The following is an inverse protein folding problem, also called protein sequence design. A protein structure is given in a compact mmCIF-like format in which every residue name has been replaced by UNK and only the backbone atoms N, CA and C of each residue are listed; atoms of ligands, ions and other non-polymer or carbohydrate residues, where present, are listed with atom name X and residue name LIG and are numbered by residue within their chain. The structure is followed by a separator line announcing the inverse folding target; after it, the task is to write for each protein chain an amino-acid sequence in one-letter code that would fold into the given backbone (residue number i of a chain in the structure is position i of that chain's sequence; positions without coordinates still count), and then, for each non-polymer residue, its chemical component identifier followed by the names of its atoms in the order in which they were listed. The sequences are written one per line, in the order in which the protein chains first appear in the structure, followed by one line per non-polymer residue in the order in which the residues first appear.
data_IF_381105789256
#
_entry.id   IF_381105789256
#
_cell.length_a   1.000
_cell.length_b   1.000
_cell.length_c   1.000
_cell.angle_alpha   90.00
_cell.angle_beta   90.00
_cell.angle_gamma   90.00
#
_symmetry.space_group_name_H-M   'P 1'
#
loop_
_entity.id
_entity.type
_entity.pdbx_description
1 polymer ?
#
# COMPACT_ATOMS: atom_id res chain seq x y z
N UNK A 1 -36.63 80.46 -15.92
CA UNK A 1 -37.62 79.67 -16.31
C UNK A 1 -37.08 78.89 -17.67
N UNK A 2 -37.80 76.89 -17.80
CA UNK A 2 -37.92 76.72 -18.90
C UNK A 2 -36.64 75.95 -19.32
N UNK A 3 -35.88 74.75 -19.74
CA UNK A 3 -36.33 73.51 -19.53
C UNK A 3 -36.73 72.70 -21.24
N UNK A 4 -35.49 72.04 -21.01
CA UNK A 4 -35.57 70.80 -22.72
C UNK A 4 -35.35 71.12 -23.62
N UNK A 5 -34.37 70.58 -24.69
CA UNK A 5 -34.22 69.04 -24.84
C UNK A 5 -32.96 68.83 -25.76
N UNK A 6 -32.50 67.29 -25.32
CA UNK A 6 -31.53 66.61 -26.64
C UNK A 6 -30.47 67.60 -27.86
N UNK A 7 -30.00 66.71 -28.64
CA UNK A 7 -28.67 65.40 -28.84
C UNK A 7 -27.59 65.14 -29.11
N UNK A 8 -26.64 64.55 -29.37
CA UNK A 8 -25.83 64.33 -30.12
C UNK A 8 -24.84 65.47 -30.69
N UNK A 9 -23.66 65.02 -30.04
CA UNK A 9 -22.44 64.72 -30.90
C UNK A 9 -21.14 64.30 -29.88
N UNK A 10 -21.66 63.47 -28.74
CA UNK A 10 -20.05 62.90 -28.56
C UNK A 10 -19.75 61.74 -29.79
N UNK A 11 -18.72 62.42 -30.28
CA UNK A 11 -17.64 62.07 -31.23
C UNK A 11 -17.04 60.93 -30.46
N UNK A 12 -17.51 59.74 -30.87
CA UNK A 12 -16.25 58.38 -30.79
C UNK A 12 -14.96 58.58 -31.44
N UNK A 13 -14.33 59.39 -30.62
CA UNK A 13 -12.95 58.66 -30.72
C UNK A 13 -12.67 57.23 -30.03
N UNK A 14 -13.36 56.25 -30.54
CA UNK A 14 -13.53 55.10 -30.37
C UNK A 14 -11.80 54.36 -30.52
N UNK A 15 -10.93 54.12 -29.34
CA UNK A 15 -9.96 53.51 -29.43
C UNK A 15 -10.68 52.33 -29.02
N UNK A 16 -10.45 51.74 -30.95
CA UNK A 16 -10.73 50.07 -30.80
C UNK A 16 -9.68 49.56 -29.65
N UNK A 17 -9.76 49.11 -28.77
CA UNK A 17 -8.77 48.21 -28.11
C UNK A 17 -8.52 47.42 -29.14
N UNK A 18 -8.07 46.70 -29.90
CA UNK A 18 -7.87 45.58 -30.85
C UNK A 18 -7.04 44.83 -29.85
N UNK A 19 -7.54 44.15 -28.96
CA UNK A 19 -6.85 43.43 -27.96
C UNK A 19 -5.19 42.66 -28.22
N UNK A 20 -4.63 43.58 -28.17
CA UNK A 20 -3.09 43.34 -28.05
C UNK A 20 -2.50 41.54 -28.05
N UNK A 21 -1.95 41.28 -29.03
CA UNK A 21 -1.76 39.95 -29.23
C UNK A 21 -0.99 39.21 -27.84
N UNK A 22 -1.80 38.45 -26.87
CA UNK A 22 -0.86 38.43 -25.89
C UNK A 22 0.34 37.81 -25.88
N UNK A 23 1.52 38.33 -25.55
CA UNK A 23 2.39 37.15 -25.74
C UNK A 23 2.66 36.15 -25.36
N UNK A 24 3.38 35.51 -26.14
CA UNK A 24 3.56 33.82 -25.70
C UNK A 24 3.87 33.60 -24.60
N UNK A 25 3.61 32.57 -23.64
CA UNK A 25 4.47 32.04 -22.87
C UNK A 25 5.60 32.08 -22.89
N UNK A 26 6.16 32.68 -21.91
CA UNK A 26 7.65 33.14 -21.91
C UNK A 26 8.29 31.85 -21.88
N UNK A 27 9.20 31.71 -22.97
CA UNK A 27 10.18 30.51 -22.96
C UNK A 27 10.72 29.77 -21.43
N UNK A 28 10.87 29.78 -20.39
CA UNK A 28 11.22 29.75 -19.41
C UNK A 28 9.66 28.99 -18.56
N UNK A 29 8.60 29.51 -18.87
CA UNK A 29 7.40 28.72 -18.50
C UNK A 29 6.84 27.71 -19.35
N UNK A 30 7.53 27.38 -20.47
CA UNK A 30 7.72 26.37 -21.88
C UNK A 30 8.55 25.56 -21.35
N UNK A 31 9.77 25.77 -21.12
CA UNK A 31 11.03 25.13 -20.39
C UNK A 31 10.56 24.48 -19.65
N UNK A 32 9.95 25.20 -18.35
CA UNK A 32 9.17 24.47 -17.05
C UNK A 32 8.14 23.13 -17.16
N UNK A 33 7.14 23.72 -18.20
CA UNK A 33 6.20 22.62 -18.86
C UNK A 33 7.28 21.53 -18.77
N UNK A 34 8.22 21.69 -19.92
CA UNK A 34 9.22 20.07 -20.49
C UNK A 34 9.89 19.51 -19.40
N UNK A 35 10.36 20.10 -18.29
CA UNK A 35 11.03 19.98 -17.78
C UNK A 35 9.69 18.99 -16.09
N UNK A 36 9.04 19.02 -16.34
CA UNK A 36 7.67 18.75 -15.08
C UNK A 36 7.70 17.62 -16.11
N UNK A 37 7.37 17.26 -17.33
CA UNK A 37 7.86 16.09 -18.15
C UNK A 37 8.86 15.59 -19.01
N UNK A 38 9.78 15.08 -18.46
CA UNK A 38 11.10 14.90 -19.11
C UNK A 38 10.98 13.92 -20.00
N UNK A 39 9.94 13.03 -20.12
CA UNK A 39 9.79 11.74 -20.98
C UNK A 39 8.61 12.15 -21.95
N UNK A 40 7.92 13.31 -21.64
CA UNK A 40 6.94 13.20 -22.78
C UNK A 40 7.58 14.82 -23.68
N UNK A 41 7.16 14.80 -25.01
CA UNK A 41 7.33 15.43 -26.21
C UNK A 41 6.69 16.97 -26.56
N UNK A 42 6.49 17.72 -26.14
CA UNK A 42 5.68 18.81 -26.76
C UNK A 42 5.39 18.95 -28.29
N UNK A 43 4.24 17.95 -28.82
CA UNK A 43 3.84 17.98 -30.06
C UNK A 43 3.21 19.32 -31.16
N UNK A 44 2.48 20.14 -29.70
CA UNK A 44 2.08 21.03 -30.59
C UNK A 44 1.74 22.69 -29.32
N UNK A 45 2.20 23.77 -29.54
CA UNK A 45 1.87 25.00 -28.71
C UNK A 45 1.60 25.80 -29.19
N UNK A 46 0.06 26.05 -29.94
CA UNK A 46 -1.36 27.30 -30.22
C UNK A 46 -1.62 27.49 -29.82
N UNK A 47 -2.35 28.58 -30.28
CA UNK A 47 -2.70 29.74 -29.71
C UNK A 47 -4.53 29.04 -29.90
N UNK A 48 -5.80 29.36 -28.86
CA UNK A 48 -6.48 28.94 -29.32
C UNK A 48 -7.31 30.24 -28.68
N UNK A 49 -8.72 30.68 -29.41
CA UNK A 49 -9.55 31.13 -28.59
C UNK A 49 -10.62 30.58 -27.05
N UNK A 50 -10.45 31.97 -26.41
CA UNK A 50 -11.45 30.74 -25.52
C UNK A 50 -12.83 30.56 -25.66
N UNK A 51 -13.60 32.10 -26.05
CA UNK A 51 -14.84 31.45 -27.08
C UNK A 51 -14.93 32.38 -27.85
N UNK A 52 -15.80 31.92 -29.02
CA UNK A 52 -16.15 32.07 -30.12
C UNK A 52 -16.22 33.88 -30.42
N UNK A 53 -15.77 34.23 -30.93
CA UNK A 53 -16.26 35.79 -30.83
C UNK A 53 -15.52 36.65 -29.41
N UNK A 54 -14.98 36.13 -28.56
CA UNK A 54 -13.74 37.10 -27.67
C UNK A 54 -12.86 37.44 -27.84
N UNK A 55 -12.07 38.26 -27.62
CA UNK A 55 -11.18 38.95 -27.21
C UNK A 55 -10.02 38.08 -26.30
N UNK A 56 -11.17 37.11 -25.43
CA UNK A 56 -10.14 36.33 -24.59
C UNK A 56 -9.79 35.22 -25.17
N UNK A 57 -8.03 35.10 -25.52
CA UNK A 57 -7.64 34.49 -25.98
C UNK A 57 -6.33 32.84 -25.11
N UNK A 58 -6.00 31.97 -25.56
CA UNK A 58 -5.61 31.34 -24.22
C UNK A 58 -4.10 30.45 -25.41
N UNK A 59 -3.77 29.95 -24.70
CA UNK A 59 -2.24 29.13 -25.32
C UNK A 59 -2.28 27.55 -24.64
N UNK A 60 -2.42 26.63 -26.31
CA UNK A 60 -3.03 25.40 -26.05
C UNK A 60 -1.73 24.65 -26.28
N UNK A 61 -0.93 24.12 -25.19
CA UNK A 61 0.40 22.98 -25.12
C UNK A 61 0.05 21.51 -24.86
N UNK A 62 0.42 21.42 -26.26
CA UNK A 62 0.05 19.48 -26.13
C UNK A 62 1.30 18.34 -25.80
N UNK A 63 1.47 17.94 -24.97
CA UNK A 63 2.70 16.74 -25.06
C UNK A 63 2.19 15.24 -25.44
N UNK A 64 2.98 14.89 -25.96
CA UNK A 64 3.13 13.32 -26.87
C UNK A 64 4.21 12.42 -25.92
N UNK A 65 3.74 10.43 -25.50
CA UNK A 65 4.74 9.92 -24.98
C UNK A 65 3.95 8.94 -25.80
N UNK A 66 5.38 8.29 -26.49
CA UNK A 66 5.07 6.94 -26.90
C UNK A 66 4.89 5.86 -25.77
N UNK A 67 3.81 5.16 -25.09
CA UNK A 67 3.85 4.18 -24.33
C UNK A 67 4.37 2.80 -24.90
N UNK A 68 5.65 1.87 -24.39
CA UNK A 68 6.27 0.86 -24.37
C UNK A 68 5.22 -0.45 -24.59
N UNK A 69 5.68 -0.95 -25.70
CA UNK A 69 4.38 -2.25 -25.87
C UNK A 69 4.34 -3.41 -24.86
N UNK A 70 5.53 -3.23 -23.92
CA UNK A 70 5.39 -4.59 -23.23
C UNK A 70 3.73 -4.25 -21.94
N UNK A 71 3.25 -3.00 -22.01
CA UNK A 71 2.23 -3.33 -21.51
C UNK A 71 0.50 -4.53 -22.31
N UNK A 72 0.38 -5.32 -21.94
CA UNK A 72 -0.62 -6.43 -23.15
C UNK A 72 -1.55 -5.74 -22.97
N UNK A 73 -1.80 -5.01 -23.94
CA UNK A 73 -3.34 -4.66 -23.88
C UNK A 73 -3.87 -4.52 -25.46
N UNK A 74 -5.14 -5.17 -25.98
CA UNK A 74 -5.14 -4.87 -27.33
C UNK A 74 -5.87 -3.88 -28.01
N UNK A 75 -5.38 -2.42 -27.70
CA UNK A 75 -5.23 -1.29 -28.22
C UNK A 75 -4.33 -0.81 -28.99
N UNK A 76 -4.92 -0.45 -30.35
CA UNK A 76 -3.91 -0.48 -31.43
C UNK A 76 -3.34 1.36 -31.05
N UNK A 77 -2.04 1.19 -31.17
CA UNK A 77 -1.16 2.24 -30.96
C UNK A 77 -1.46 3.40 -29.90
N UNK A 78 -0.63 3.10 -28.72
CA UNK A 78 -0.92 3.94 -27.25
C UNK A 78 0.10 4.88 -27.34
N UNK A 79 -0.25 5.98 -27.39
CA UNK A 79 -0.22 7.60 -27.43
C UNK A 79 -0.30 7.88 -26.32
N UNK A 80 0.18 8.45 -24.93
CA UNK A 80 -0.39 9.22 -24.02
C UNK A 80 -0.64 10.80 -24.37
N UNK A 81 -1.15 10.89 -24.09
CA UNK A 81 -1.21 13.14 -24.64
C UNK A 81 -1.98 13.57 -22.97
N UNK A 82 -0.74 15.05 -23.01
CA UNK A 82 -1.25 15.96 -22.29
C UNK A 82 -1.86 16.90 -22.64
N UNK A 83 -2.65 17.68 -22.02
CA UNK A 83 -2.86 18.99 -22.39
C UNK A 83 -2.93 20.09 -21.84
N UNK A 84 -2.39 20.94 -21.99
CA UNK A 84 -2.21 22.22 -20.89
C UNK A 84 -3.17 23.57 -21.78
N UNK A 85 -3.21 24.35 -21.13
CA UNK A 85 -4.32 25.76 -21.55
C UNK A 85 -4.18 26.73 -20.83
N UNK A 86 -3.11 27.44 -21.05
CA UNK A 86 -2.83 28.61 -20.52
C UNK A 86 -3.28 30.12 -20.43
N UNK A 87 -4.53 30.37 -19.76
CA UNK A 87 -5.11 31.91 -20.16
C UNK A 87 -4.20 33.20 -19.53
N UNK A 88 -3.94 33.84 -20.54
CA UNK A 88 -3.18 35.05 -19.74
C UNK A 88 -4.43 35.62 -18.56
N UNK A 89 -3.31 36.43 -17.90
CA UNK A 89 -3.75 37.13 -16.58
C UNK A 89 -4.02 38.37 -16.55
N UNK A 90 -5.10 38.71 -17.81
CA UNK A 90 -5.80 39.90 -17.85
C UNK A 90 -6.37 40.62 -16.58
N UNK A 91 -6.80 40.76 -15.69
CA UNK A 91 -7.54 40.94 -14.88
C UNK A 91 -9.06 40.31 -15.04
N UNK A 92 -9.00 39.41 -15.81
CA UNK A 92 -10.30 38.66 -15.75
C UNK A 92 -10.09 37.73 -15.12
N UNK A 93 -10.33 37.03 -13.98
CA UNK A 93 -10.43 35.64 -13.44
C UNK A 93 -11.65 34.47 -14.52
N UNK A 94 -10.84 33.71 -14.76
CA UNK A 94 -11.96 32.57 -15.74
C UNK A 94 -12.44 31.32 -14.78
N UNK A 95 -11.54 31.26 -13.41
CA UNK A 95 -12.22 30.41 -12.60
C UNK A 95 -12.53 28.95 -13.38
N UNK A 96 -13.02 27.96 -12.15
CA UNK A 96 -12.94 27.15 -12.83
C UNK A 96 -13.83 26.57 -13.98
N UNK A 97 -14.99 27.16 -14.27
CA UNK A 97 -16.08 27.19 -15.24
C UNK A 97 -15.60 27.26 -16.48
N UNK A 98 -14.61 27.73 -17.08
CA UNK A 98 -14.01 27.64 -17.94
C UNK A 98 -13.66 26.76 -18.70
N UNK A 99 -13.33 25.66 -18.11
CA UNK A 99 -12.82 24.23 -18.42
C UNK A 99 -13.72 23.50 -19.46
N UNK A 100 -15.22 24.41 -19.67
CA UNK A 100 -15.92 23.33 -20.04
C UNK A 100 -15.54 24.07 -21.63
N UNK A 101 -14.88 25.39 -21.82
CA UNK A 101 -15.21 26.18 -22.91
C UNK A 101 -14.08 25.61 -24.15
N UNK A 102 -13.00 24.82 -23.66
CA UNK A 102 -12.10 24.67 -24.59
C UNK A 102 -12.29 23.27 -25.09
N UNK A 103 -11.53 23.43 -26.02
CA UNK A 103 -11.43 21.66 -27.14
C UNK A 103 -10.44 21.14 -26.10
N UNK A 104 -10.93 19.95 -25.52
CA UNK A 104 -9.69 18.84 -25.07
C UNK A 104 -9.96 17.64 -25.85
N UNK A 105 -10.18 17.43 -26.77
CA UNK A 105 -10.43 16.07 -27.49
C UNK A 105 -8.98 15.75 -27.77
N UNK A 106 -8.84 14.29 -27.01
CA UNK A 106 -7.78 13.59 -27.59
C UNK A 106 -7.83 12.53 -27.56
N UNK A 107 -6.95 11.53 -28.46
CA UNK A 107 -7.57 10.40 -28.36
C UNK A 107 -7.37 9.26 -27.36
N UNK A 108 -7.77 8.37 -27.62
CA UNK A 108 -8.47 7.47 -26.32
C UNK A 108 -6.76 6.76 -25.15
N UNK A 109 -7.06 6.93 -24.23
CA UNK A 109 -6.37 6.39 -23.35
C UNK A 109 -6.44 5.22 -22.12
N UNK A 110 -5.32 4.85 -21.64
CA UNK A 110 -5.84 3.62 -20.97
C UNK A 110 -6.19 4.51 -19.45
N UNK A 111 -5.90 5.14 -19.03
CA UNK A 111 -5.80 5.61 -17.70
C UNK A 111 -7.01 6.53 -18.04
N UNK A 112 -7.98 7.05 -16.84
CA UNK A 112 -8.65 7.91 -16.50
C UNK A 112 -8.44 9.54 -16.79
N UNK A 113 -8.47 10.52 -17.82
CA UNK A 113 -8.03 11.62 -18.20
C UNK A 113 -9.47 12.78 -16.91
N UNK A 114 -8.69 13.39 -16.37
CA UNK A 114 -9.43 14.71 -15.87
C UNK A 114 -8.87 15.74 -16.36
N UNK A 115 -10.05 16.61 -16.46
CA UNK A 115 -9.97 18.30 -17.06
C UNK A 115 -10.15 18.68 -15.83
N UNK A 116 -9.03 19.96 -15.50
CA UNK A 116 -9.13 20.73 -13.70
C UNK A 116 -8.70 21.70 -14.25
N UNK A 117 -8.98 23.29 -13.50
CA UNK A 117 -8.01 24.17 -13.21
C UNK A 117 -7.59 24.52 -12.07
N UNK A 118 -6.11 24.17 -12.45
CA UNK A 118 -5.28 23.78 -11.64
C UNK A 118 -4.53 25.33 -10.67
N UNK A 119 -5.36 26.05 -10.92
CA UNK A 119 -4.95 27.38 -10.36
C UNK A 119 -4.07 28.81 -11.04
N UNK A 120 -3.57 29.38 -10.48
CA UNK A 120 -3.20 30.72 -11.10
C UNK A 120 -1.40 30.50 -11.05
N UNK A 121 -0.90 30.68 -11.30
CA UNK A 121 0.72 31.29 -11.53
C UNK A 121 1.57 31.39 -12.92
N UNK A 122 2.39 32.22 -13.02
CA UNK A 122 3.72 32.59 -13.30
C UNK A 122 2.97 33.75 -14.54
N UNK A 123 2.13 34.47 -14.04
CA UNK A 123 1.14 35.60 -15.23
C UNK A 123 -0.29 34.61 -16.11
N UNK A 124 -0.32 33.12 -15.76
CA UNK A 124 -1.51 32.54 -16.53
C UNK A 124 -2.92 31.60 -15.66
N UNK A 125 -3.63 31.80 -15.60
CA UNK A 125 -4.64 30.32 -15.03
C UNK A 125 -4.32 29.10 -16.14
N UNK A 126 -4.10 28.21 -15.43
CA UNK A 126 -3.74 26.53 -15.62
C UNK A 126 -4.72 26.00 -15.69
N UNK A 127 -5.06 25.05 -16.66
CA UNK A 127 -6.34 24.39 -17.24
C UNK A 127 -4.91 22.99 -17.77
N UNK A 128 -6.05 22.05 -17.64
CA UNK A 128 -4.92 20.63 -17.48
C UNK A 128 -6.11 19.51 -17.66
N UNK A 129 -5.91 18.85 -18.90
CA UNK A 129 -6.21 17.69 -19.19
C UNK A 129 -5.34 16.42 -18.90
N UNK A 130 -5.15 15.57 -18.22
CA UNK A 130 -4.29 14.42 -17.65
C UNK A 130 -4.57 13.40 -16.80
N UNK A 131 -3.71 12.25 -16.47
CA UNK A 131 -4.23 11.07 -15.05
C UNK A 131 -4.29 12.44 -13.94
N UNK A 132 -4.86 11.75 -12.40
CA UNK A 132 -4.18 12.49 -11.69
C UNK A 132 -3.47 12.40 -11.02
N UNK A 133 -2.16 11.43 -11.41
CA UNK A 133 -1.36 12.01 -10.54
C UNK A 133 -0.31 12.66 -11.41
N UNK A 134 -0.24 13.24 -13.03
CA UNK A 134 0.22 14.48 -13.56
C UNK A 134 -0.37 15.20 -13.03
N UNK A 135 -2.00 15.75 -13.00
CA UNK A 135 -2.47 16.88 -12.68
C UNK A 135 -2.25 17.65 -10.98
N UNK A 136 -1.89 16.17 -10.08
CA UNK A 136 -1.04 16.67 -8.91
C UNK A 136 0.13 17.67 -9.11
N UNK A 137 0.60 16.38 -9.85
CA UNK A 137 2.52 17.03 -9.64
C UNK A 137 2.53 17.92 -10.74
N UNK A 138 1.46 18.30 -11.26
CA UNK A 138 1.99 19.76 -12.04
C UNK A 138 1.76 21.23 -11.22
N UNK A 139 0.67 21.11 -10.21
CA UNK A 139 -0.26 22.01 -9.58
C UNK A 139 1.46 21.96 -8.34
N UNK A 140 2.04 20.99 -7.60
CA UNK A 140 3.19 21.09 -6.80
C UNK A 140 4.18 21.87 -7.54
N UNK A 141 4.99 21.49 -8.79
CA UNK A 141 5.82 21.54 -9.31
C UNK A 141 5.84 22.96 -9.87
N UNK A 142 4.69 23.10 -10.41
CA UNK A 142 4.01 24.67 -10.84
C UNK A 142 4.53 25.73 -9.82
N UNK A 143 4.16 25.57 -8.26
CA UNK A 143 3.64 26.45 -7.24
C UNK A 143 2.55 27.11 -7.79
N UNK A 144 1.32 26.42 -8.53
CA UNK A 144 -0.04 27.32 -8.73
C UNK A 144 -0.91 27.43 -7.30
N UNK A 145 -1.12 28.87 -7.28
CA UNK A 145 -2.11 29.37 -5.98
C UNK A 145 -3.54 28.95 -6.65
N UNK A 146 -4.20 28.53 -5.48
CA UNK A 146 -5.71 28.39 -6.10
C UNK A 146 -6.04 27.49 -6.86
N UNK A 147 -7.19 26.91 -7.09
CA UNK A 147 -7.90 26.45 -8.39
C UNK A 147 -8.76 25.12 -7.64
N UNK A 148 -8.71 24.30 -8.30
CA UNK A 148 -9.20 22.95 -7.70
C UNK A 148 -8.47 22.41 -6.70
N UNK A 149 -9.42 22.25 -5.29
CA UNK A 149 -9.37 21.69 -4.13
C UNK A 149 -8.86 20.02 -4.24
N UNK A 150 -7.18 20.13 -4.22
CA UNK A 150 -6.59 18.51 -4.83
C UNK A 150 -7.07 17.76 -3.80
N UNK A 151 -7.06 17.61 -2.06
CA UNK A 151 -7.39 16.67 -1.25
C UNK A 151 -9.17 16.64 -1.50
N UNK A 152 -10.02 17.34 -2.25
CA UNK A 152 -11.27 16.80 -2.49
C UNK A 152 -11.15 15.67 -3.78
N UNK A 153 -10.12 16.46 -4.74
CA UNK A 153 -10.40 15.72 -6.21
C UNK A 153 -9.82 14.12 -5.57
N UNK A 154 -8.87 14.23 -4.60
CA UNK A 154 -8.18 13.07 -4.64
C UNK A 154 -8.42 12.00 -4.22
N UNK A 155 -9.52 12.75 -3.22
CA UNK A 155 -10.52 12.16 -2.29
C UNK A 155 -11.66 11.28 -2.92
N UNK A 156 -12.13 12.00 -3.59
CA UNK A 156 -13.06 11.56 -5.43
C UNK A 156 -12.72 10.37 -6.21
N UNK A 157 -11.26 10.38 -6.48
CA UNK A 157 -10.32 10.02 -7.14
C UNK A 157 -10.11 8.24 -6.36
N UNK A 158 -10.31 8.34 -5.23
CA UNK A 158 -10.45 6.90 -4.15
C UNK A 158 -11.46 6.07 -5.15
N UNK A 159 -12.50 6.46 -5.26
CA UNK A 159 -13.82 5.50 -6.14
C UNK A 159 -13.47 5.47 -7.78
N UNK A 160 -12.16 6.00 -8.37
CA UNK A 160 -11.92 5.53 -10.15
C UNK A 160 -11.46 4.42 -10.05
N UNK A 161 -12.09 3.64 -10.91
CA UNK A 161 -11.68 1.91 -11.51
C UNK A 161 -10.76 2.04 -12.68
N UNK A 162 -9.62 2.45 -13.36
CA UNK A 162 -9.56 2.26 -13.90
C UNK A 162 -7.95 1.24 -14.19
N UNK A 163 -7.48 0.99 -15.31
CA UNK A 163 -6.37 0.21 -15.05
C UNK A 163 -5.78 -0.26 -14.26
N UNK A 164 -5.89 -1.20 -13.37
CA UNK A 164 -4.79 -1.80 -12.48
C UNK A 164 -5.13 -0.71 -11.10
N UNK A 165 -6.29 -0.20 -11.08
CA UNK A 165 -6.54 0.59 -10.52
C UNK A 165 -5.82 1.90 -10.34
N UNK A 166 -4.90 2.56 -10.92
CA UNK A 166 -3.67 3.53 -11.42
C UNK A 166 -4.12 4.93 -10.44
N UNK A 167 -5.78 5.06 -10.76
CA UNK A 167 -6.00 6.33 -10.34
C UNK A 167 -6.18 6.37 -8.52
N UNK A 168 -7.34 5.03 -8.64
CA UNK A 168 -6.91 5.36 -6.81
C UNK A 168 -6.18 4.87 -6.04
N UNK A 169 -5.00 4.26 -6.59
CA UNK A 169 -3.42 3.48 -6.08
C UNK A 169 -2.82 5.01 -5.52
N UNK A 170 -2.44 5.78 -6.94
CA UNK A 170 -2.09 7.97 -6.80
C UNK A 170 -2.61 8.13 -5.61
N UNK A 171 -3.98 8.35 -5.47
CA UNK A 171 -5.26 8.92 -4.63
C UNK A 171 -4.79 8.84 -3.42
N UNK A 172 -4.45 7.06 -3.04
CA UNK A 172 -4.04 6.59 -1.88
C UNK A 172 -2.37 7.38 -1.51
N UNK A 173 -1.65 6.92 -2.46
CA UNK A 173 -0.01 7.98 -2.16
C UNK A 173 -0.28 9.26 -2.03
N UNK A 174 -1.37 9.79 -2.61
CA UNK A 174 -1.27 11.44 -2.07
C UNK A 174 -1.85 11.72 -0.55
N UNK A 175 -2.38 11.03 0.09
CA UNK A 175 -2.65 11.05 1.50
C UNK A 175 -1.71 10.92 2.48
N UNK A 176 -0.66 10.48 2.32
CA UNK A 176 0.65 9.68 2.80
C UNK A 176 0.68 11.43 3.64
N UNK A 177 1.20 11.15 5.06
CA UNK A 177 1.45 12.13 6.12
C UNK A 177 0.31 13.47 6.03
N UNK A 178 -0.69 13.71 5.41
CA UNK A 178 -1.48 15.03 5.26
C UNK A 178 -2.14 14.49 6.68
N UNK A 179 -2.17 13.90 7.54
CA UNK A 179 -2.95 14.90 8.81
C UNK A 179 -4.75 14.52 8.65
N UNK A 180 -4.82 14.75 9.96
CA UNK A 180 -6.07 14.59 10.10
C UNK A 180 -6.84 15.66 9.33
N UNK A 181 -6.69 16.74 8.69
CA UNK A 181 -7.47 17.57 7.71
C UNK A 181 -7.99 16.53 6.43
N UNK A 182 -7.62 15.62 6.07
CA UNK A 182 -8.00 14.75 4.78
C UNK A 182 -9.07 13.79 5.18
N UNK A 183 -9.43 13.30 6.68
CA UNK A 183 -9.75 12.02 7.03
C UNK A 183 -11.16 12.49 6.64
N UNK A 184 -12.38 13.34 7.06
CA UNK A 184 -13.17 13.80 6.60
C UNK A 184 -13.87 13.29 5.02
N UNK A 185 -12.80 13.82 4.28
CA UNK A 185 -12.86 13.81 2.81
C UNK A 185 -12.75 12.72 2.33
N UNK A 186 -11.81 11.47 2.71
CA UNK A 186 -11.72 10.54 2.75
C UNK A 186 -12.86 9.31 2.95
N UNK A 187 -13.57 9.72 4.39
CA UNK A 187 -14.56 9.47 5.00
C UNK A 187 -15.70 9.27 3.96
N UNK A 188 -15.82 10.48 3.77
CA UNK A 188 -16.88 11.09 2.91
C UNK A 188 -17.17 10.02 1.46
N UNK A 189 -15.73 10.53 0.56
CA UNK A 189 -15.83 9.06 0.00
C UNK A 189 -15.57 7.72 -0.18
N UNK A 190 -15.24 7.21 1.34
CA UNK A 190 -15.43 5.58 1.07
C UNK A 190 -17.22 5.45 1.59
N UNK A 191 -18.36 6.06 1.84
CA UNK A 191 -19.33 6.33 1.82
C UNK A 191 -19.97 6.34 1.05
N UNK A 192 -19.65 6.88 -0.06
CA UNK A 192 -20.48 6.87 -1.37
C UNK A 192 -19.94 5.78 -2.08
N UNK A 193 -18.85 5.23 -1.88
CA UNK A 193 -18.21 3.73 -2.68
C UNK A 193 -19.08 2.78 -2.35
N UNK A 194 -19.49 2.53 -0.50
CA UNK A 194 -19.97 1.71 0.23
C UNK A 194 -21.58 1.30 -0.37
N UNK A 195 -21.95 2.88 -0.64
CA UNK A 195 -23.47 3.08 -1.57
C UNK A 195 -23.62 2.38 -3.01
N UNK A 196 -22.33 2.69 -3.57
CA UNK A 196 -22.56 2.27 -5.03
C UNK A 196 -22.24 0.64 -5.42
N UNK A 197 -21.03 0.47 -4.54
CA UNK A 197 -20.23 -0.80 -5.21
C UNK A 197 -20.58 -2.02 -4.27
N UNK A 198 -20.90 -1.52 -3.12
CA UNK A 198 -21.67 -3.10 -1.92
C UNK A 198 -20.42 -3.96 -1.91
N UNK A 199 -19.14 -3.64 -1.94
CA UNK A 199 -17.76 -3.95 -1.57
C UNK A 199 -16.90 -3.06 -0.68
N UNK A 200 -15.93 -3.95 -0.04
CA UNK A 200 -15.25 -3.04 1.22
C UNK A 200 -14.48 -2.26 0.25
N UNK A 201 -14.63 -0.38 0.99
CA UNK A 201 -13.78 0.38 0.07
C UNK A 201 -11.90 -0.01 0.65
N UNK A 202 -11.36 -0.70 0.12
CA UNK A 202 -9.70 -1.22 0.27
C UNK A 202 -9.19 0.03 0.25
N UNK A 203 -9.11 0.56 -0.80
CA UNK A 203 -8.28 2.03 -0.94
C UNK A 203 -8.53 3.43 -0.28
N UNK A 204 -9.41 3.03 0.59
CA UNK A 204 -10.34 3.94 1.54
C UNK A 204 -9.55 3.75 2.63
N UNK A 205 -9.62 2.75 3.00
CA UNK A 205 -9.01 2.05 4.60
C UNK A 205 -7.32 2.48 4.50
N UNK A 206 -6.94 1.80 3.24
CA UNK A 206 -5.09 2.34 2.95
C UNK A 206 -5.27 4.01 2.80
N UNK A 207 -5.79 4.75 2.45
CA UNK A 207 -5.64 6.24 2.68
C UNK A 207 -5.56 6.95 4.04
N UNK A 208 -6.43 6.13 4.75
CA UNK A 208 -6.76 6.62 5.71
C UNK A 208 -5.41 6.19 6.91
N UNK A 209 -5.02 4.80 6.71
CA UNK A 209 -3.90 4.10 6.82
C UNK A 209 -2.17 4.95 6.40
N UNK A 210 -2.55 5.26 5.34
CA UNK A 210 -1.03 6.82 5.55
C UNK A 210 -1.27 7.99 5.46
N UNK A 211 -2.28 8.44 6.28
CA UNK A 211 -2.37 9.83 6.67
C UNK A 211 -1.73 10.11 7.73
N UNK A 212 -1.23 9.08 8.80
CA UNK A 212 -0.35 9.02 9.74
C UNK A 212 -1.21 9.89 11.23
N UNK A 213 -2.65 9.66 11.09
CA UNK A 213 -2.87 10.72 11.97
C UNK A 213 -4.14 9.99 13.23
N UNK A 214 -4.12 10.44 14.50
CA UNK A 214 -5.24 9.70 15.63
C UNK A 214 -6.53 9.96 14.91
N UNK A 215 -6.94 10.40 14.32
CA UNK A 215 -8.69 10.50 14.00
C UNK A 215 -8.60 9.35 12.48
N UNK A 216 -7.56 9.38 11.74
CA UNK A 216 -7.56 7.87 10.81
C UNK A 216 -7.82 6.51 11.63
N UNK A 217 -7.00 6.68 12.64
CA UNK A 217 -6.67 5.52 14.04
C UNK A 217 -8.34 5.32 14.08
N UNK A 218 -8.55 6.62 15.10
CA UNK A 218 -10.48 6.35 15.49
C UNK A 218 -11.49 5.58 14.05
N UNK A 219 -10.81 6.09 12.71
CA UNK A 219 -11.86 5.65 11.98
C UNK A 219 -11.64 4.17 11.41
N UNK A 220 -10.29 3.55 10.87
CA UNK A 220 -9.94 2.81 11.05
C UNK A 220 -10.44 1.65 11.93
N UNK A 221 -10.67 2.00 13.46
CA UNK A 221 -11.21 1.18 14.47
C UNK A 221 -12.71 1.20 14.55
N UNK A 222 -13.39 2.15 14.01
CA UNK A 222 -15.08 1.65 13.22
C UNK A 222 -15.17 1.07 12.21
N UNK A 223 -14.34 1.18 11.33
CA UNK A 223 -14.18 -0.23 10.41
C UNK A 223 -13.54 -1.58 10.39
N UNK A 224 -13.26 -1.54 11.72
CA UNK A 224 -12.80 -2.53 12.21
C UNK A 224 -13.81 -3.67 13.27
N UNK A 225 -14.98 -2.40 13.07
CA UNK A 225 -16.52 -3.02 14.33
C UNK A 225 -17.26 -3.26 13.15
N UNK A 226 -17.49 -2.92 12.00
CA UNK A 226 -18.30 -2.99 10.77
C UNK A 226 -18.72 -4.87 10.89
N UNK A 227 -20.00 -4.40 10.65
CA UNK A 227 -20.86 -6.08 10.37
C UNK A 227 -20.27 -6.51 9.30
N UNK A 228 -20.14 -5.80 8.21
CA UNK A 228 -19.54 -6.70 7.23
C UNK A 228 -17.69 -7.25 7.47
N UNK A 229 -17.68 -8.18 7.54
CA UNK A 229 -16.74 -9.17 7.78
C UNK A 229 -15.49 -8.65 7.23
N UNK A 230 -16.00 -8.62 5.71
CA UNK A 230 -14.81 -8.07 4.93
C UNK A 230 -14.15 -6.76 4.90
N UNK A 231 -14.72 -6.24 5.38
CA UNK A 231 -14.10 -4.70 5.98
C UNK A 231 -13.93 -4.46 7.21
N UNK A 232 -14.15 -5.08 7.68
CA UNK A 232 -13.54 -5.96 9.39
C UNK A 232 -12.55 -5.94 9.47
N UNK A 233 -12.03 -6.99 8.78
CA UNK A 233 -11.26 -7.80 8.60
C UNK A 233 -9.81 -7.15 7.86
N UNK A 234 -10.09 -6.17 6.64
CA UNK A 234 -9.03 -5.41 6.15
C UNK A 234 -8.59 -4.45 7.02
N UNK A 235 -9.66 -3.79 7.78
CA UNK A 235 -9.05 -2.67 8.56
C UNK A 235 -8.80 -3.07 9.53
N UNK A 236 -8.78 -4.25 10.16
CA UNK A 236 -8.15 -5.06 11.56
C UNK A 236 -6.63 -5.27 11.16
N UNK A 237 -6.40 -5.90 9.67
CA UNK A 237 -5.01 -6.17 9.00
C UNK A 237 -4.31 -4.90 8.97
N UNK A 238 -4.98 -3.75 8.88
CA UNK A 238 -3.95 -2.34 8.31
C UNK A 238 -3.41 -2.12 9.71
N UNK A 239 -4.87 -1.92 10.91
CA UNK A 239 -4.18 -1.87 12.29
C UNK A 239 -3.29 -2.44 12.80
N UNK A 240 -3.20 -3.76 12.40
CA UNK A 240 -2.14 -4.75 13.21
C UNK A 240 -0.85 -4.59 12.06
N UNK A 241 -0.59 -3.61 11.31
CA UNK A 241 0.55 -3.45 10.55
C UNK A 241 1.22 -2.30 11.05
N UNK A 242 0.62 -1.24 11.75
CA UNK A 242 1.23 -0.30 12.13
C UNK A 242 1.53 -0.11 13.43
N UNK A 243 2.30 0.14 14.15
CA UNK A 243 2.70 0.47 15.70
C UNK A 243 1.73 1.75 16.34
N UNK A 244 1.11 2.29 15.29
CA UNK A 244 0.86 3.88 16.55
C UNK A 244 -0.40 4.34 16.19
N UNK A 245 -1.51 3.36 15.54
CA UNK A 245 -3.03 3.47 14.92
C UNK A 245 -4.08 3.81 16.16
N UNK A 246 -3.67 2.90 17.07
CA UNK A 246 -4.78 2.16 18.13
C UNK A 246 -4.15 1.91 19.38
N UNK A 247 -5.40 1.69 20.56
CA UNK A 247 -4.52 2.30 21.98
C UNK A 247 -4.41 0.78 22.54
N UNK A 248 -3.73 0.43 23.46
CA UNK A 248 -2.99 -0.01 23.88
C UNK A 248 -4.12 -1.41 24.43
N UNK A 249 -5.13 -0.55 24.77
CA UNK A 249 -6.09 -1.88 25.46
C UNK A 249 -7.17 -2.95 24.23
N UNK A 250 -6.70 -2.00 22.57
CA UNK A 250 -7.32 -2.45 21.75
C UNK A 250 -6.61 -3.51 21.32
N UNK A 251 -5.14 -3.64 20.79
CA UNK A 251 -4.43 -4.07 20.31
C UNK A 251 -3.90 -5.88 21.14
N UNK A 252 -4.10 -5.22 22.72
CA UNK A 252 -4.26 -6.51 24.17
C UNK A 252 -5.48 -7.48 23.91
N UNK A 253 -6.91 -6.85 23.64
CA UNK A 253 -7.78 -7.93 23.09
C UNK A 253 -7.83 -8.42 21.79
N UNK A 254 -7.10 -7.52 20.68
CA UNK A 254 -6.56 -8.49 19.52
C UNK A 254 -5.85 -10.23 20.10
N UNK A 255 -4.85 -9.92 21.13
CA UNK A 255 -3.94 -11.19 20.84
C UNK A 255 -4.45 -12.20 21.79
N UNK A 256 -6.43 -12.21 21.67
CA UNK A 256 -7.14 -13.56 22.02
C UNK A 256 -6.86 -14.26 20.24
N UNK A 257 -6.76 -13.35 19.40
CA UNK A 257 -7.14 -13.75 17.88
C UNK A 257 -5.70 -14.45 17.63
N UNK A 258 -5.56 -15.82 17.46
CA UNK A 258 -4.21 -16.30 17.22
C UNK A 258 -3.48 -15.52 15.72
N UNK A 259 -4.18 -15.30 14.94
CA UNK A 259 -3.55 -14.71 13.50
C UNK A 259 -3.19 -13.70 13.79
N UNK A 260 -3.08 -12.25 15.16
CA UNK A 260 -2.71 -11.33 15.17
C UNK A 260 -1.63 -11.48 16.25
N UNK A 261 -1.68 -12.47 17.00
CA UNK A 261 -0.83 -12.65 17.74
C UNK A 261 0.65 -12.20 18.13
N UNK A 262 1.63 -12.53 16.73
CA UNK A 262 2.91 -12.13 16.32
C UNK A 262 2.68 -10.37 15.57
N UNK A 263 1.70 -10.17 15.42
CA UNK A 263 1.89 -8.75 14.82
C UNK A 263 1.14 -7.50 16.12
N UNK A 264 0.76 -7.92 16.86
CA UNK A 264 0.76 -6.90 18.24
C UNK A 264 1.75 -7.20 19.20
N UNK A 265 2.26 -8.41 19.43
CA UNK A 265 4.06 -8.41 20.02
C UNK A 265 4.68 -7.39 19.11
N UNK A 266 4.90 -7.85 17.87
CA UNK A 266 5.26 -6.64 17.35
C UNK A 266 5.56 -5.38 17.59
N UNK A 267 3.91 -4.73 17.54
CA UNK A 267 3.67 -3.16 17.98
C UNK A 267 4.21 -2.98 19.16
N UNK A 268 4.08 -3.70 20.26
CA UNK A 268 5.08 -3.54 21.66
C UNK A 268 5.82 -3.40 21.87
N UNK A 269 6.61 -4.28 20.95
CA UNK A 269 8.12 -4.48 21.14
C UNK A 269 8.45 -2.93 20.15
N UNK A 270 7.96 -2.63 19.20
CA UNK A 270 7.90 -1.23 18.64
C UNK A 270 7.97 -0.01 19.76
N UNK A 271 6.75 0.05 20.60
CA UNK A 271 7.05 0.69 21.41
C UNK A 271 7.26 1.08 22.36
N UNK A 272 8.45 0.00 22.74
CA UNK A 272 9.65 -0.23 23.56
C UNK A 272 8.63 -0.65 25.05
N UNK A 273 7.15 -1.18 24.97
CA UNK A 273 5.97 -1.25 25.99
C UNK A 273 5.80 -3.13 26.55
N UNK A 274 6.91 -4.03 25.26
CA UNK A 274 6.27 -5.32 25.18
C UNK A 274 6.18 -6.37 27.24
N UNK A 275 6.86 -5.25 27.82
CA UNK A 275 6.86 -5.96 29.26
C UNK A 275 5.34 -6.33 30.09
N UNK A 276 4.49 -5.29 29.17
CA UNK A 276 3.16 -4.77 29.71
C UNK A 276 2.54 -6.02 29.17
N UNK A 277 2.97 -6.81 28.27
CA UNK A 277 2.17 -7.98 27.59
C UNK A 277 2.41 -9.58 28.01
N UNK A 278 3.58 -9.68 29.18
CA UNK A 278 4.03 -10.46 29.83
C UNK A 278 2.78 -11.35 30.37
N UNK A 279 2.19 -10.68 31.19
CA UNK A 279 0.74 -11.38 31.99
C UNK A 279 -0.27 -12.24 31.02
N UNK A 280 -0.42 -11.25 29.91
CA UNK A 280 -1.65 -11.90 28.68
C UNK A 280 -1.10 -12.97 27.60
N UNK A 281 0.39 -12.97 27.82
CA UNK A 281 1.00 -13.68 27.10
C UNK A 281 1.23 -15.45 27.67
N UNK A 282 1.25 -14.98 29.21
CA UNK A 282 1.58 -16.35 29.85
C UNK A 282 0.35 -16.65 30.38
N UNK A 283 -0.97 -16.24 30.30
CA UNK A 283 -2.30 -16.41 30.49
C UNK A 283 -2.73 -17.47 28.99
N UNK A 284 -2.07 -16.93 27.63
CA UNK A 284 -2.08 -17.30 26.46
C UNK A 284 -1.50 -18.80 26.41
N UNK A 285 -0.52 -18.60 26.66
CA UNK A 285 0.73 -20.08 26.92
C UNK A 285 -0.01 -21.25 27.68
N UNK A 286 -0.80 -20.93 28.52
CA UNK A 286 -1.69 -22.14 29.18
C UNK A 286 -2.91 -22.41 28.22
N UNK A 287 -3.38 -21.95 27.45
CA UNK A 287 -4.36 -22.08 26.73
C UNK A 287 -4.69 -22.07 25.21
N UNK A 288 -3.21 -21.98 24.84
CA UNK A 288 -3.24 -21.90 23.11
C UNK A 288 -4.10 -22.38 21.92
N UNK A 289 -5.07 -21.39 21.20
CA UNK A 289 -5.90 -21.73 20.51
C UNK A 289 -5.02 -22.58 19.54
N UNK A 290 -3.91 -22.25 18.96
CA UNK A 290 -3.28 -22.93 17.68
C UNK A 290 -1.59 -23.17 18.00
N UNK A 291 -1.09 -23.89 17.40
CA UNK A 291 0.29 -24.51 17.24
C UNK A 291 1.04 -23.05 16.67
N UNK A 292 0.80 -22.16 16.51
CA UNK A 292 1.04 -21.23 15.69
C UNK A 292 1.21 -20.04 17.00
N UNK A 293 0.23 -20.11 17.57
CA UNK A 293 -0.05 -19.30 19.03
C UNK A 293 0.77 -19.69 19.58
N UNK A 294 0.77 -20.88 19.96
CA UNK A 294 1.64 -21.05 21.22
C UNK A 294 2.79 -20.65 20.94
N UNK A 295 3.57 -21.35 19.65
CA UNK A 295 4.92 -20.80 19.32
C UNK A 295 5.28 -19.47 19.53
N UNK A 296 4.59 -18.59 19.11
CA UNK A 296 4.97 -17.15 18.64
C UNK A 296 4.72 -16.01 20.30
N UNK A 297 3.62 -17.26 20.87
CA UNK A 297 3.31 -16.40 22.54
C UNK A 297 4.77 -16.98 23.55
N UNK A 298 5.69 -18.13 23.01
CA UNK A 298 6.44 -18.60 24.08
C UNK A 298 7.63 -17.69 23.94
N UNK A 299 8.32 -17.44 21.90
CA UNK A 299 9.25 -17.18 21.93
C UNK A 299 8.96 -15.57 22.69
N UNK A 300 7.74 -15.07 22.48
CA UNK A 300 7.83 -13.20 22.82
C UNK A 300 8.38 -13.43 24.25
N UNK A 301 7.22 -14.42 25.05
CA UNK A 301 7.98 -14.74 26.82
C UNK A 301 9.26 -15.09 26.88
N UNK A 302 10.22 -15.24 26.03
CA UNK A 302 11.23 -15.58 26.67
C UNK A 302 12.17 -14.62 25.87
N UNK A 303 11.81 -13.73 24.89
CA UNK A 303 12.38 -12.30 24.80
C UNK A 303 12.39 -11.73 25.72
N UNK A 304 11.44 -11.41 26.20
CA UNK A 304 10.49 -10.10 26.56
C UNK A 304 11.26 -10.46 28.51
N UNK A 305 11.51 -11.79 28.95
CA UNK A 305 11.56 -12.00 29.75
C UNK A 305 13.14 -12.30 30.43
N UNK A 306 13.98 -11.88 28.78
CA UNK A 306 15.24 -12.19 29.03
C UNK A 306 16.14 -10.82 29.82
N UNK A 307 15.37 -9.99 30.10
CA UNK A 307 16.15 -8.61 30.93
C UNK A 307 16.81 -8.17 29.82
N UNK A 308 16.82 -7.95 28.65
CA UNK A 308 17.46 -7.26 27.37
C UNK A 308 19.18 -7.96 27.07
N UNK A 309 18.91 -9.20 27.38
CA UNK A 309 20.35 -10.01 27.22
C UNK A 309 20.37 -10.42 25.81
N UNK A 310 19.05 -10.80 25.15
CA UNK A 310 18.83 -11.17 23.93
C UNK A 310 18.12 -10.08 22.85
N UNK A 311 18.02 -9.32 21.87
CA UNK A 311 17.86 -8.66 20.90
C UNK A 311 17.01 -9.35 19.96
N UNK A 312 16.73 -10.53 20.18
CA UNK A 312 16.27 -11.35 19.69
C UNK A 312 16.35 -13.16 19.95
N UNK A 313 15.59 -14.27 19.62
CA UNK A 313 15.99 -15.43 19.95
C UNK A 313 16.52 -16.22 18.61
N UNK A 314 18.35 -16.98 18.84
CA UNK A 314 18.68 -17.25 18.22
C UNK A 314 18.09 -18.20 17.46
N UNK A 315 17.61 -19.31 18.25
CA UNK A 315 16.94 -20.19 17.35
C UNK A 315 15.85 -20.10 16.32
N UNK A 316 14.87 -18.84 16.53
CA UNK A 316 13.97 -18.30 15.87
C UNK A 316 14.81 -17.65 14.93
N UNK A 317 15.74 -17.03 14.87
CA UNK A 317 16.48 -16.23 13.79
C UNK A 317 17.24 -17.35 12.94
N UNK A 318 17.72 -18.57 13.55
CA UNK A 318 18.00 -19.56 13.02
C UNK A 318 16.81 -20.26 12.15
N UNK A 319 15.68 -20.41 12.62
CA UNK A 319 14.94 -21.15 12.10
C UNK A 319 14.16 -20.28 10.95
N UNK A 320 13.71 -18.60 10.91
CA UNK A 320 13.88 -17.97 9.93
C UNK A 320 14.72 -18.08 8.72
N UNK A 321 16.18 -18.08 8.99
CA UNK A 321 17.19 -18.06 7.62
C UNK A 321 17.18 -19.50 7.35
N UNK A 322 16.52 -20.33 7.80
CA UNK A 322 16.89 -21.59 7.19
C UNK A 322 15.54 -22.01 6.68
N UNK A 323 14.47 -21.49 6.91
CA UNK A 323 13.29 -21.54 5.78
C UNK A 323 13.20 -20.98 4.35
N UNK A 324 13.91 -19.37 4.76
CA UNK A 324 14.63 -18.80 3.75
C UNK A 324 15.01 -19.46 2.37
N UNK A 325 16.58 -19.69 3.42
CA UNK A 325 17.26 -20.37 1.88
C UNK A 325 17.04 -21.77 1.76
N UNK A 326 16.27 -22.65 2.17
CA UNK A 326 15.20 -23.45 1.46
C UNK A 326 14.31 -23.38 0.84
N UNK A 327 14.37 -22.24 0.08
CA UNK A 327 12.58 -21.64 -0.47
C UNK A 327 13.41 -21.65 -2.35
N UNK A 328 12.73 -22.77 -3.17
CA UNK A 328 13.69 -22.51 -4.58
C UNK A 328 12.47 -21.62 -5.67
N UNK A 329 13.01 -21.27 -6.86
CA UNK A 329 12.24 -20.62 -7.39
C UNK A 329 11.18 -21.33 -7.51
N UNK A 330 10.42 -20.46 -7.54
CA UNK A 330 8.68 -20.65 -8.13
C UNK A 330 7.65 -21.59 -7.25
N UNK A 331 8.48 -21.54 -5.72
CA UNK A 331 8.10 -21.98 -4.71
C UNK A 331 6.87 -21.37 -3.72
N UNK A 332 7.67 -19.76 -4.04
CA UNK A 332 6.51 -18.75 -3.56
C UNK A 332 6.09 -17.57 -4.56
N UNK A 333 5.03 -16.79 -4.13
CA UNK A 333 5.18 -15.60 -5.21
C UNK A 333 6.06 -14.51 -5.27
N UNK A 334 6.58 -14.66 -4.21
CA UNK A 334 8.02 -13.51 -4.48
C UNK A 334 9.05 -14.09 -4.74
N UNK A 335 9.10 -14.97 -4.68
CA UNK A 335 11.24 -16.12 -5.49
C UNK A 335 11.28 -15.26 -6.42
N UNK A 336 10.55 -14.54 -7.31
CA UNK A 336 11.06 -14.33 -8.76
C UNK A 336 12.66 -13.19 -8.36
N UNK A 337 13.16 -12.91 -7.16
CA UNK A 337 14.12 -11.72 -6.78
C UNK A 337 15.33 -12.30 -6.04
N UNK A 338 14.80 -13.73 -5.59
CA UNK A 338 15.97 -14.00 -4.62
C UNK A 338 16.71 -15.79 -4.67
N UNK A 339 17.74 -16.02 -5.22
CA UNK A 339 19.00 -17.39 -5.27
C UNK A 339 18.16 -18.69 -6.79
N UNK A 340 18.92 -18.61 -7.51
CA UNK A 340 18.50 -19.56 -8.20
C UNK A 340 19.15 -20.81 -8.30
N UNK A 341 18.48 -21.44 -7.53
CA UNK A 341 18.69 -23.07 -7.95
C UNK A 341 18.21 -23.21 -9.13
N UNK A 342 19.15 -23.23 -10.30
CA UNK A 342 18.86 -23.19 -11.54
C UNK A 342 17.02 -24.11 -11.56
N UNK A 343 16.41 -23.17 -12.29
CA UNK A 343 14.95 -23.49 -12.61
C UNK A 343 14.99 -24.98 -13.25
N UNK A 344 15.90 -24.96 -14.48
CA UNK A 344 16.59 -26.06 -14.94
C UNK A 344 16.52 -26.80 -14.24
N UNK A 345 15.63 -27.82 -13.77
CA UNK A 345 16.33 -29.65 -13.69
C UNK A 345 17.17 -29.96 -13.78
N UNK A 346 18.47 -30.00 -13.69
CA UNK A 346 19.53 -30.33 -14.46
C UNK A 346 20.44 -30.96 -13.62
N UNK A 347 19.53 -30.94 -11.89
CA UNK A 347 20.64 -31.82 -10.71
C UNK A 347 19.68 -32.52 -10.39
N UNK A 348 20.33 -33.96 -10.07
CA UNK A 348 19.06 -34.60 -9.52
C UNK A 348 18.78 -34.67 -8.12
N UNK A 349 17.56 -34.83 -8.04
CA UNK A 349 17.06 -34.33 -6.67
C UNK A 349 18.06 -34.31 -4.91
N UNK A 350 19.25 -35.82 -5.34
CA UNK A 350 19.96 -35.49 -4.31
C UNK A 350 20.62 -34.27 -4.35
N UNK A 351 21.41 -33.93 -5.19
CA UNK A 351 22.38 -32.87 -5.29
C UNK A 351 21.54 -31.66 -5.21
N UNK A 352 20.11 -31.23 -5.60
CA UNK A 352 19.46 -29.89 -4.66
C UNK A 352 19.68 -30.35 -3.56
N UNK A 353 19.44 -31.28 -2.78
CA UNK A 353 18.70 -31.42 -1.31
C UNK A 353 20.33 -31.33 -0.43
N UNK A 354 21.33 -31.64 -1.14
CA UNK A 354 22.65 -31.82 -0.23
C UNK A 354 23.32 -30.34 -0.36
N UNK A 355 23.28 -29.28 -1.56
CA UNK A 355 23.22 -28.26 -1.66
C UNK A 355 22.48 -27.10 -0.26
N UNK A 356 21.29 -27.27 -0.27
CA UNK A 356 20.40 -27.10 0.75
C UNK A 356 20.67 -26.89 2.06
N UNK A 357 21.42 -28.53 2.47
CA UNK A 357 21.79 -28.79 3.57
C UNK A 357 22.81 -28.13 3.78
N UNK A 358 24.03 -27.80 2.73
CA UNK A 358 25.24 -27.33 3.11
C UNK A 358 24.71 -25.78 3.64
N UNK A 359 23.47 -25.38 2.96
CA UNK A 359 23.70 -23.82 2.87
C UNK A 359 23.13 -23.54 4.39
N UNK A 360 22.12 -24.44 5.06
CA UNK A 360 21.45 -24.38 6.15
C UNK A 360 22.35 -24.95 7.33
N UNK A 361 23.58 -25.84 7.26
CA UNK A 361 24.51 -26.17 7.65
C UNK A 361 25.21 -25.07 9.28
N UNK A 362 25.30 -23.99 9.21
CA UNK A 362 25.59 -23.21 9.89
C UNK A 362 24.41 -23.09 11.11
N UNK A 363 23.16 -22.42 10.71
CA UNK A 363 21.85 -22.60 11.35
C UNK A 363 21.48 -23.03 11.84
N UNK A 364 21.87 -24.82 11.37
CA UNK A 364 21.41 -25.99 12.03
C UNK A 364 22.31 -26.07 12.95
N UNK A 365 23.82 -25.83 13.76
CA UNK A 365 25.02 -26.40 13.83
C UNK A 365 24.96 -24.81 14.91
N UNK A 366 24.44 -23.52 14.80
CA UNK A 366 23.64 -23.12 16.00
C UNK A 366 22.50 -23.56 16.48
N UNK A 367 21.71 -23.78 16.12
CA UNK A 367 19.99 -24.24 16.75
C UNK A 367 20.74 -25.23 17.65
N UNK A 368 21.59 -26.41 17.36
CA UNK A 368 21.96 -27.57 18.18
C UNK A 368 22.46 -27.05 19.04
N UNK A 369 23.58 -26.04 19.23
CA UNK A 369 24.44 -25.11 20.26
C UNK A 369 23.45 -24.37 21.15
N UNK A 370 22.27 -24.74 21.22
CA UNK A 370 20.93 -23.96 21.93
C UNK A 370 21.53 -24.55 23.48
N UNK A 371 20.74 -23.39 24.62
CA UNK A 371 21.16 -23.57 25.82
C UNK A 371 19.59 -23.73 26.28
N UNK A 372 18.79 -23.18 25.36
CA UNK A 372 17.33 -23.24 25.85
C UNK A 372 16.33 -24.19 25.48
N UNK A 373 15.90 -25.15 26.16
CA UNK A 373 15.25 -26.25 25.68
C UNK A 373 13.78 -25.27 24.81
N UNK A 374 12.99 -24.44 25.52
CA UNK A 374 12.00 -24.30 25.29
C UNK A 374 11.93 -23.11 23.83
N UNK A 375 13.04 -22.69 23.97
CA UNK A 375 13.19 -21.45 22.56
C UNK A 375 13.22 -22.74 21.27
N UNK A 376 14.31 -23.72 21.47
CA UNK A 376 14.73 -24.42 20.42
C UNK A 376 13.30 -25.55 19.91
N UNK A 377 12.83 -25.86 20.77
CA UNK A 377 11.43 -26.59 20.98
C UNK A 377 10.46 -26.21 19.95
N UNK A 378 10.24 -24.82 20.50
CA UNK A 378 9.14 -24.20 20.16
C UNK A 378 9.21 -23.55 18.48
N UNK A 379 10.71 -22.86 18.02
CA UNK A 379 11.47 -22.82 16.94
C UNK A 379 11.42 -24.10 16.14
N UNK A 380 11.74 -25.45 16.84
CA UNK A 380 11.17 -26.65 15.53
C UNK A 380 10.00 -27.16 15.64
N UNK A 381 9.29 -26.40 16.63
CA UNK A 381 7.59 -26.96 16.73
C UNK A 381 7.13 -26.20 15.77
N UNK A 382 7.56 -24.72 15.17
CA UNK A 382 6.69 -23.78 14.36
C UNK A 382 7.26 -24.59 13.30
N UNK A 383 8.54 -25.18 12.73
CA UNK A 383 8.67 -25.53 11.30
C UNK A 383 7.86 -26.72 11.17
N UNK A 384 7.81 -27.77 12.15
CA UNK A 384 7.28 -29.10 12.26
C UNK A 384 5.06 -29.08 11.81
N UNK A 385 5.11 -27.98 12.35
CA UNK A 385 3.37 -27.36 12.16
C UNK A 385 3.41 -26.94 11.13
N UNK A 386 4.32 -26.51 10.61
CA UNK A 386 4.58 -24.99 9.37
C UNK A 386 3.83 -25.27 8.28
N UNK A 387 1.98 -24.27 8.15
CA UNK A 387 1.21 -24.50 7.31
C UNK A 387 1.03 -23.18 6.51
N UNK A 388 1.37 -22.87 5.47
CA UNK A 388 1.00 -21.48 5.04
C UNK A 388 -0.12 -21.16 4.90
N UNK A 389 -1.05 -19.79 5.07
CA UNK A 389 -2.25 -19.27 4.97
C UNK A 389 -2.00 -19.20 3.38
N UNK A 390 -0.98 -18.90 2.43
CA UNK A 390 -1.07 -18.66 1.14
C UNK A 390 -1.08 -19.45 0.32
N UNK A 391 -2.15 -20.19 -0.51
CA UNK A 391 -2.36 -21.57 -1.00
C UNK A 391 -1.48 -21.68 -2.38
N UNK A 392 -0.83 -20.49 -2.65
CA UNK A 392 0.38 -20.60 -4.06
C UNK A 392 1.59 -20.62 -3.15
N UNK A 393 2.05 -20.89 -2.49
CA UNK A 393 3.34 -21.86 -1.72
C UNK A 393 3.12 -23.09 -1.96
N UNK A 394 4.33 -23.63 -2.38
CA UNK A 394 4.51 -24.93 -3.13
C UNK A 394 4.13 -26.16 -1.85
N UNK A 395 3.67 -27.10 -2.41
CA UNK A 395 3.35 -27.96 -1.27
C UNK A 395 4.59 -28.50 -0.25
N UNK A 396 5.59 -29.31 -1.71
CA UNK A 396 6.83 -29.86 -1.89
C UNK A 396 7.50 -28.57 -1.00
N UNK A 397 7.37 -27.74 -0.96
CA UNK A 397 8.38 -26.60 0.05
C UNK A 397 8.18 -26.85 1.62
N UNK A 398 6.56 -26.87 1.45
CA UNK A 398 5.87 -27.14 2.94
C UNK A 398 6.50 -28.19 3.96
N UNK A 399 6.58 -29.89 2.97
CA UNK A 399 6.84 -30.83 3.59
C UNK A 399 8.35 -30.94 3.85
N UNK A 400 9.25 -30.12 2.95
CA UNK A 400 10.73 -30.18 3.43
C UNK A 400 11.05 -29.54 4.73
N UNK A 401 9.90 -28.04 4.60
CA UNK A 401 10.50 -27.22 5.82
C UNK A 401 9.72 -28.08 7.44
N UNK A 402 8.56 -28.73 7.11
CA UNK A 402 7.74 -29.93 8.01
C UNK A 402 8.94 -30.85 7.97
N UNK A 403 9.37 -31.45 7.30
CA UNK A 403 10.43 -32.51 7.89
C UNK A 403 11.73 -32.55 8.27
N UNK A 404 12.19 -30.94 8.44
CA UNK A 404 13.43 -30.69 8.68
C UNK A 404 12.66 -29.90 10.27
N UNK A 405 11.89 -29.26 10.61
CA UNK A 405 11.53 -29.20 11.91
C UNK A 405 11.28 -30.29 12.84
N UNK A 406 10.60 -31.71 12.03
CA UNK A 406 10.80 -33.09 13.15
C UNK A 406 12.27 -33.50 13.23
N UNK A 407 12.79 -33.25 12.27
CA UNK A 407 14.59 -33.64 12.58
C UNK A 407 15.39 -32.70 13.38
N UNK A 408 14.94 -31.39 13.42
CA UNK A 408 15.46 -30.85 14.78
C UNK A 408 15.25 -31.18 16.17
N UNK A 409 13.28 -31.42 16.11
CA UNK A 409 13.01 -31.53 17.41
C UNK A 409 13.46 -33.03 18.14
N UNK A 410 13.90 -33.69 16.95
CA UNK A 410 14.65 -35.25 17.44
C UNK A 410 16.06 -34.85 17.71
N UNK A 411 16.70 -33.94 17.84
CA UNK A 411 17.63 -33.30 18.15
C UNK A 411 17.70 -32.99 19.37
N UNK A 412 16.77 -32.77 20.54
CA UNK A 412 16.49 -32.24 21.20
C UNK A 412 15.71 -33.93 22.35
N UNK A 413 16.19 -33.61 23.81
CA UNK A 413 16.13 -34.99 24.78
C UNK A 413 14.74 -35.15 24.79
N UNK A 414 13.81 -36.57 24.31
CA UNK A 414 13.25 -37.18 23.99
C UNK A 414 11.99 -37.17 25.24
N UNK A 415 12.28 -37.40 26.25
CA UNK A 415 11.52 -36.99 27.35
C UNK A 415 10.82 -35.70 26.91
N UNK A 416 11.64 -34.51 27.08
CA UNK A 416 10.68 -33.37 27.50
C UNK A 416 9.99 -32.85 26.24
N UNK A 417 10.57 -33.47 24.92
CA UNK A 417 9.99 -33.29 23.59
C UNK A 417 8.70 -33.52 24.10
N UNK A 418 7.97 -34.98 24.53
CA UNK A 418 7.00 -35.87 24.55
C UNK A 418 6.53 -35.01 25.43
N UNK A 419 6.78 -34.85 26.78
CA UNK A 419 6.29 -33.85 27.95
C UNK A 419 5.46 -32.37 27.26
N UNK A 420 6.51 -31.89 26.32
CA UNK A 420 5.49 -30.71 25.76
C UNK A 420 4.37 -30.72 24.96
N UNK A 421 4.83 -31.81 24.38
CA UNK A 421 3.58 -32.24 22.80
C UNK A 421 2.39 -32.62 23.75
N UNK A 422 2.31 -33.56 25.10
CA UNK A 422 1.39 -34.10 25.44
C UNK A 422 0.85 -32.64 26.46
N UNK A 423 1.26 -31.69 26.85
CA UNK A 423 0.82 -30.73 27.36
C UNK A 423 0.22 -29.63 26.52
N UNK A 424 0.50 -29.70 25.59
CA UNK A 424 0.36 -28.74 24.17
C UNK A 424 -1.06 -29.96 23.77
N UNK A 425 -1.16 -30.97 23.95
CA UNK A 425 -2.72 -31.42 23.62
C UNK A 425 -3.37 -31.31 24.48
N UNK A 426 -3.21 -31.38 25.73
CA UNK A 426 -4.22 -31.21 26.78
C UNK A 426 -4.64 -29.80 26.59
N UNK A 427 -3.86 -28.96 25.74
CA UNK A 427 -4.48 -27.19 26.38
C UNK A 427 -4.43 -26.41 25.04
N UNK A 428 -4.69 -27.40 24.03
CA UNK A 428 -5.24 -26.67 22.60
C UNK A 428 -6.61 -27.13 22.42
N UNK A 429 -7.52 -25.73 22.29
CA UNK A 429 -8.81 -26.04 22.10
C UNK A 429 -9.51 -26.38 20.59
N UNK A 430 -8.87 -26.00 19.76
CA UNK A 430 -8.99 -25.90 18.29
C UNK A 430 -8.75 -27.79 18.05
N UNK A 431 -10.15 -28.14 17.63
CA UNK A 431 -10.03 -29.79 17.44
C UNK A 431 -9.00 -29.60 15.96
N UNK A 432 -9.48 -28.78 14.78
CA UNK A 432 -8.48 -29.29 13.38
C UNK A 432 -6.78 -29.26 14.00
N UNK A 433 -6.39 -28.60 14.70
CA UNK A 433 -4.69 -28.17 15.26
C UNK A 433 -4.93 -29.51 16.54
N UNK A 434 -5.34 -29.76 17.18
CA UNK A 434 -5.21 -30.40 17.71
C UNK A 434 -4.71 -32.43 17.04
N UNK A 435 -5.89 -32.37 15.79
CA UNK A 435 -5.46 -33.18 14.89
C UNK A 435 -4.45 -33.28 14.37
N UNK A 436 -4.14 -31.73 14.05
CA UNK A 436 -2.30 -31.53 13.36
C UNK A 436 -1.35 -32.34 14.28
N UNK A 437 -1.70 -31.92 15.45
CA UNK A 437 -0.66 -32.05 16.61
C UNK A 437 -0.54 -33.76 16.91
N UNK A 438 -1.63 -34.50 16.53
CA UNK A 438 -1.63 -35.91 16.75
C UNK A 438 -1.20 -36.44 15.57
N UNK A 439 -1.06 -36.08 14.36
CA UNK A 439 -0.20 -36.53 13.45
C UNK A 439 1.27 -35.78 13.82
N UNK A 440 1.43 -35.21 13.75
CA UNK A 440 3.20 -34.62 14.36
C UNK A 440 3.79 -35.43 15.29
N UNK A 441 2.81 -35.80 16.27
CA UNK A 441 2.93 -36.94 17.52
C UNK A 441 3.80 -37.78 16.96
N UNK A 442 2.39 -38.39 15.96
CA UNK A 442 2.78 -40.11 15.13
C UNK A 442 3.95 -39.65 14.18
N UNK A 443 4.15 -38.80 13.60
CA UNK A 443 5.35 -38.60 12.62
C UNK A 443 6.62 -38.38 13.20
N UNK A 444 6.91 -37.86 14.55
CA UNK A 444 7.62 -37.02 15.48
C UNK A 444 8.50 -38.95 16.01
N UNK A 445 7.32 -40.03 16.41
CA UNK A 445 7.61 -41.41 17.09
C UNK A 445 6.79 -41.88 17.67
N UNK A 446 6.30 -40.90 18.41
CA UNK A 446 4.86 -41.35 19.39
C UNK A 446 4.08 -42.26 18.99
N UNK A 447 3.95 -43.56 19.71
CA UNK A 447 2.96 -44.58 19.11
C UNK A 447 1.58 -44.38 20.22
#
# INVERSE_FOLDING_TARGET
MRLRFLFCLFFCLGISLRAAIPPQPDSDTLKKIELAFPDWKQVASERCAVLRGSDLWAWKVVLERSVSPDIKSDAPSRKGYIVIVLVPDTGIDPGKDFVDIFNWETPDNDLKQFVLYLGRGRGYFWYMKSDAGRLMNTQAHMKLAGGENMDAFMAKALNVTDFELYTSRVAVEYFRDRGDKCVPLILESARLWQLEENTPPIQHLFALKLTGSEEAGKALIKFAASKDLRTAHQALRLLVEEPYLASDSFYRRLLKHPEYTGSVVNIFRARKKGAVLVPDLQQILKEPRTIRQYTETLAALRELQSAGKFTGLPEYDAVNNIMFLMMRMGETPETIKYIPLDANGKGSTSKLDEKERQRIAPYLAAFRKSKDFEAAFAAALAMAAFAPENKNIAKTYTERVRKLGLELMRGLPAERVYDKLALLERNLKDTREQANLRQLKREFGER
#
